data_IF_167368225233
#
_entry.id   IF_167368225233
#
_cell.length_a   1.000
_cell.length_b   1.000
_cell.length_c   1.000
_cell.angle_alpha   90.00
_cell.angle_beta   90.00
_cell.angle_gamma   90.00
#
_symmetry.space_group_name_H-M   'P 1'
#
loop_
_entity.id
_entity.type
_entity.pdbx_description
1 polymer ?
#
# COMPACT_ATOMS: atom_id res chain seq x y z
N UNK A 1 18.23 18.94 -6.95
CA UNK A 1 19.65 17.56 -7.25
C UNK A 1 19.65 17.16 -5.92
N UNK A 2 20.02 15.81 -5.88
CA UNK A 2 21.11 15.07 -4.53
C UNK A 2 21.96 16.17 -4.08
N UNK A 3 22.40 16.01 -2.82
CA UNK A 3 23.37 16.55 -2.46
C UNK A 3 24.58 15.49 -2.82
N UNK A 4 25.83 16.17 -3.37
CA UNK A 4 27.04 15.40 -4.12
C UNK A 4 27.79 14.56 -3.12
N UNK A 5 27.89 15.33 -1.63
CA UNK A 5 28.37 14.68 -0.50
C UNK A 5 27.92 13.45 -0.03
N UNK A 6 26.38 13.42 0.32
CA UNK A 6 25.59 12.03 0.69
C UNK A 6 26.03 11.22 -0.40
N UNK A 7 25.72 11.51 -1.89
CA UNK A 7 25.94 10.70 -2.85
C UNK A 7 27.10 9.89 -2.63
N UNK A 8 28.21 10.78 -2.46
CA UNK A 8 29.71 10.35 -2.43
C UNK A 8 29.65 9.07 -1.12
N UNK A 9 29.08 9.60 -0.04
CA UNK A 9 29.10 8.92 1.01
C UNK A 9 28.11 7.44 1.09
N UNK A 10 26.79 7.78 0.34
CA UNK A 10 26.27 6.31 0.42
C UNK A 10 27.42 5.59 -0.82
N UNK A 11 27.94 6.15 -1.47
CA UNK A 11 28.71 4.91 -3.01
C UNK A 11 29.87 4.61 -1.88
N UNK A 12 29.74 4.47 -0.25
CA UNK A 12 31.24 4.34 0.15
C UNK A 12 30.43 2.67 0.99
N UNK A 13 29.27 2.49 0.94
CA UNK A 13 28.31 1.66 0.83
C UNK A 13 27.53 1.80 2.84
N UNK A 14 27.10 1.03 2.73
CA UNK A 14 25.49 1.09 3.82
C UNK A 14 26.18 0.79 5.14
N UNK A 15 27.28 0.31 5.65
CA UNK A 15 28.07 0.11 6.59
C UNK A 15 28.36 1.73 7.40
N UNK A 16 29.10 2.53 6.33
CA UNK A 16 30.05 3.47 5.88
C UNK A 16 28.86 4.75 6.33
N UNK A 17 27.50 4.70 5.88
CA UNK A 17 26.75 5.76 5.87
C UNK A 17 25.77 5.68 6.87
N UNK A 18 25.60 4.38 7.50
CA UNK A 18 25.05 3.92 8.88
C UNK A 18 25.54 4.77 9.84
N UNK A 19 27.04 4.05 10.35
CA UNK A 19 27.96 5.03 10.74
C UNK A 19 28.03 6.37 11.23
N UNK A 20 28.04 7.18 9.81
CA UNK A 20 27.52 8.58 9.44
C UNK A 20 26.42 8.95 9.84
N UNK A 21 25.51 8.07 9.77
CA UNK A 21 24.27 8.65 10.05
C UNK A 21 24.14 8.39 11.94
N UNK A 22 24.34 7.78 11.97
CA UNK A 22 24.78 7.76 13.93
C UNK A 22 25.72 8.79 14.75
N UNK A 23 26.52 8.99 13.55
CA UNK A 23 27.52 10.76 14.37
C UNK A 23 26.91 11.84 14.30
N UNK A 24 25.62 11.88 12.91
CA UNK A 24 25.29 13.16 12.09
C UNK A 24 24.04 13.78 12.37
N UNK A 25 23.14 12.55 13.64
CA UNK A 25 21.65 12.84 13.77
C UNK A 25 20.76 13.53 12.89
N UNK A 26 21.48 14.83 13.44
CA UNK A 26 20.62 16.34 12.87
C UNK A 26 20.27 16.68 11.92
N UNK A 27 21.47 15.74 10.56
CA UNK A 27 21.64 16.34 9.32
C UNK A 27 20.39 15.47 8.46
N UNK A 28 19.59 16.09 7.61
CA UNK A 28 18.17 15.44 6.85
C UNK A 28 19.18 15.25 5.68
N UNK A 29 19.73 14.02 5.01
CA UNK A 29 20.31 13.77 3.61
C UNK A 29 19.37 14.23 2.76
N UNK A 30 20.03 14.71 1.51
CA UNK A 30 19.35 15.21 0.31
C UNK A 30 20.28 14.25 -0.39
N UNK A 31 18.58 13.20 -1.12
CA UNK A 31 19.64 12.37 -1.74
C UNK A 31 17.73 12.34 -3.21
N UNK A 32 17.50 13.59 -4.09
CA UNK A 32 16.36 13.74 -4.26
C UNK A 32 16.72 13.44 -6.11
N UNK A 33 15.94 13.06 -6.68
CA UNK A 33 16.34 12.84 -8.37
C UNK A 33 17.49 11.81 -8.22
N UNK A 34 18.04 11.11 -7.43
CA UNK A 34 19.57 10.60 -7.79
C UNK A 34 19.06 9.16 -8.69
N UNK A 35 20.33 8.48 -9.11
CA UNK A 35 19.99 7.46 -9.66
C UNK A 35 20.65 6.13 -9.02
N UNK A 36 19.65 5.50 -8.21
CA UNK A 36 20.10 4.57 -7.01
C UNK A 36 19.38 3.01 -7.72
N UNK A 37 19.16 2.78 -9.06
CA UNK A 37 18.89 1.51 -9.42
C UNK A 37 19.47 0.00 -9.55
N UNK A 38 18.86 -0.84 -8.18
CA UNK A 38 19.90 -1.92 -7.92
C UNK A 38 20.65 -2.22 -7.33
N UNK A 39 20.70 -0.64 -6.55
CA UNK A 39 21.84 -0.73 -5.22
C UNK A 39 21.69 -1.89 -4.16
N UNK A 40 22.57 -2.77 -3.70
CA UNK A 40 22.31 -3.37 -2.44
C UNK A 40 22.64 -2.02 -0.78
N UNK A 41 21.40 -1.85 -0.66
CA UNK A 41 20.70 -1.14 0.62
C UNK A 41 20.31 -2.18 1.75
N UNK A 42 20.84 -3.22 1.55
CA UNK A 42 20.18 -4.09 2.74
C UNK A 42 20.99 -3.37 4.02
N UNK A 43 19.75 -2.89 4.68
CA UNK A 43 19.82 -2.77 6.56
C UNK A 43 19.97 -1.01 6.26
N UNK A 44 20.25 -0.55 5.16
CA UNK A 44 20.13 0.93 5.02
C UNK A 44 19.38 2.05 6.25
N UNK A 45 20.17 2.81 6.60
CA UNK A 45 19.41 3.39 7.81
C UNK A 45 19.22 4.91 6.86
N UNK A 46 17.92 5.21 6.14
CA UNK A 46 17.36 6.17 5.26
C UNK A 46 15.84 6.81 6.09
N UNK A 47 15.87 6.88 7.64
CA UNK A 47 14.57 7.99 8.28
C UNK A 47 15.18 8.92 7.93
N UNK A 48 14.01 9.77 7.60
CA UNK A 48 13.96 10.82 7.56
C UNK A 48 14.40 11.66 6.10
N UNK A 49 15.84 10.63 5.49
CA UNK A 49 16.10 11.42 4.01
C UNK A 49 15.31 11.73 2.76
N UNK A 50 15.95 12.64 2.12
CA UNK A 50 14.95 13.04 0.80
C UNK A 50 15.24 12.48 -0.13
N UNK A 51 14.43 11.27 -0.62
CA UNK A 51 14.42 10.93 -1.75
C UNK A 51 13.45 10.47 -2.61
N UNK A 52 13.03 12.00 -2.63
CA UNK A 52 11.38 12.19 -3.82
C UNK A 52 11.84 12.21 -5.15
N UNK A 53 11.62 11.42 -5.98
CA UNK A 53 11.78 11.10 -7.55
C UNK A 53 12.70 10.92 -7.80
N UNK A 54 13.33 9.99 -6.43
CA UNK A 54 14.60 8.89 -6.74
C UNK A 54 14.20 7.84 -7.47
N UNK A 55 15.18 7.39 -8.41
CA UNK A 55 15.15 6.30 -8.93
C UNK A 55 15.61 4.59 -8.30
N UNK A 56 15.00 4.10 -7.59
CA UNK A 56 15.48 2.84 -6.46
C UNK A 56 14.38 1.66 -7.14
N UNK A 57 14.32 1.56 -8.62
CA UNK A 57 13.90 0.60 -9.18
C UNK A 57 14.86 -0.71 -9.27
N UNK A 58 14.37 -1.61 -8.74
CA UNK A 58 15.10 -2.89 -8.53
C UNK A 58 15.95 -2.90 -7.81
N UNK A 59 15.81 -1.86 -6.66
CA UNK A 59 17.38 -1.49 -5.30
C UNK A 59 16.46 -3.20 -4.64
N UNK A 60 17.89 -3.14 -3.88
CA UNK A 60 17.45 -4.71 -3.03
C UNK A 60 17.93 -3.65 -1.19
N UNK A 61 16.27 -3.18 -0.45
CA UNK A 61 16.48 -2.26 0.47
C UNK A 61 16.11 -3.36 1.73
N UNK A 62 15.49 -4.28 1.52
CA UNK A 62 15.46 -5.90 2.43
C UNK A 62 15.82 -5.48 3.96
N UNK A 63 14.97 -5.00 5.01
CA UNK A 63 15.64 -5.10 6.37
C UNK A 63 16.21 -3.64 6.65
N UNK A 64 16.03 -2.41 5.70
CA UNK A 64 16.37 -1.30 5.72
C UNK A 64 15.47 -0.57 6.78
N UNK A 65 15.66 0.33 7.39
CA UNK A 65 15.12 1.92 8.02
C UNK A 65 14.86 2.74 7.45
N UNK A 66 13.32 2.94 6.67
CA UNK A 66 12.59 4.37 5.91
C UNK A 66 11.54 4.89 6.61
N UNK A 67 11.83 4.81 8.00
CA UNK A 67 11.05 5.70 8.84
C UNK A 67 10.98 7.34 8.83
N UNK A 68 9.82 7.74 8.12
CA UNK A 68 9.80 9.31 7.72
C UNK A 68 10.35 9.53 6.31
N UNK A 69 10.64 8.42 5.66
CA UNK A 69 11.53 9.20 4.34
C UNK A 69 10.93 9.65 3.58
N UNK A 70 11.24 10.60 3.07
CA UNK A 70 10.49 11.56 1.69
C UNK A 70 10.48 10.37 0.37
N UNK A 71 9.72 10.04 -0.48
CA UNK A 71 9.78 9.17 -1.39
C UNK A 71 8.47 9.59 -2.60
N UNK A 72 7.78 10.70 -2.58
CA UNK A 72 7.19 11.17 -3.22
C UNK A 72 7.89 11.44 -4.74
N UNK A 73 6.54 10.34 -5.45
CA UNK A 73 6.91 10.03 -7.10
C UNK A 73 7.86 9.16 -7.27
N UNK A 74 8.71 8.35 -6.19
CA UNK A 74 9.90 7.84 -6.59
C UNK A 74 9.39 6.69 -7.21
N UNK A 75 10.66 6.47 -7.88
CA UNK A 75 10.76 4.80 -8.42
C UNK A 75 11.06 3.54 -7.75
N UNK A 76 10.03 2.89 -7.57
CA UNK A 76 10.82 1.57 -6.68
C UNK A 76 9.88 0.51 -7.64
N UNK A 77 9.55 0.33 -8.65
CA UNK A 77 9.13 -0.48 -9.44
C UNK A 77 10.37 -2.06 -9.38
N UNK A 78 9.56 -2.87 -8.92
CA UNK A 78 10.49 -3.99 -8.29
C UNK A 78 11.62 -4.17 -7.65
N UNK A 79 11.59 -3.05 -6.53
CA UNK A 79 12.35 -3.13 -5.12
C UNK A 79 12.16 -4.26 -4.45
N UNK A 80 13.14 -4.81 -3.55
CA UNK A 80 13.07 -5.55 -2.65
C UNK A 80 12.99 -4.50 -1.03
N UNK A 81 11.73 -4.23 -0.76
CA UNK A 81 11.42 -3.54 0.61
C UNK A 81 10.72 -4.63 1.16
N UNK A 82 10.79 -6.03 1.01
CA UNK A 82 10.64 -6.64 2.06
C UNK A 82 10.88 -6.61 3.98
N UNK A 83 10.44 -6.79 5.10
CA UNK A 83 10.69 -6.65 6.31
C UNK A 83 11.61 -4.73 6.30
N UNK A 84 11.13 -4.04 5.45
CA UNK A 84 11.23 -2.83 5.80
C UNK A 84 10.59 -1.77 7.23
N UNK A 85 10.99 -0.99 7.70
CA UNK A 85 10.86 -0.01 8.31
C UNK A 85 9.84 1.18 7.57
N UNK A 86 9.19 1.65 7.07
CA UNK A 86 8.29 2.18 6.36
C UNK A 86 7.35 3.22 7.02
N UNK A 87 7.21 3.07 8.45
CA UNK A 87 6.52 4.00 9.18
C UNK A 87 6.30 4.98 8.88
N UNK A 88 5.37 6.26 8.84
CA UNK A 88 5.19 7.31 8.51
C UNK A 88 5.70 7.84 7.39
N UNK A 89 6.31 7.03 6.22
CA UNK A 89 6.90 7.21 4.96
C UNK A 89 6.23 8.31 3.90
N UNK A 90 6.53 9.50 3.24
CA UNK A 90 6.09 10.07 2.37
C UNK A 90 6.06 9.11 0.79
N UNK A 91 5.05 8.51 0.63
CA UNK A 91 5.48 7.63 -0.50
C UNK A 91 4.46 7.94 -1.33
N UNK A 92 3.52 9.17 -1.09
CA UNK A 92 2.69 9.45 -2.43
C UNK A 92 2.77 9.72 -3.91
N UNK A 93 2.11 9.24 -4.82
CA UNK A 93 2.60 9.05 -5.87
C UNK A 93 3.63 8.40 -6.75
N UNK A 94 4.24 7.69 -5.30
CA UNK A 94 5.40 6.44 -5.60
C UNK A 94 4.88 5.54 -6.74
N UNK A 95 6.00 5.10 -7.38
CA UNK A 95 5.56 3.56 -8.47
C UNK A 95 6.39 2.39 -7.54
N UNK A 96 5.59 1.54 -7.27
CA UNK A 96 5.43 0.45 -6.27
C UNK A 96 5.65 -0.47 -7.08
N UNK A 97 5.20 -0.39 -8.57
CA UNK A 97 4.81 -1.50 -9.15
C UNK A 97 5.53 -2.93 -8.90
N UNK A 98 5.24 -3.77 -8.89
CA UNK A 98 5.82 -5.34 -8.68
C UNK A 98 6.79 -5.24 -7.23
N UNK A 99 6.75 -4.54 -6.58
CA UNK A 99 7.54 -3.91 -5.64
C UNK A 99 7.16 -5.07 -4.28
N UNK A 100 8.41 -5.58 -3.79
CA UNK A 100 7.92 -6.75 -2.66
C UNK A 100 7.69 -6.28 -1.26
N UNK A 101 7.28 -5.93 -0.63
CA UNK A 101 6.73 -5.13 0.34
C UNK A 101 6.15 -5.98 1.37
N UNK A 102 6.70 -7.50 1.57
CA UNK A 102 6.09 -8.67 2.44
C UNK A 102 6.76 -8.17 3.64
N UNK A 103 5.86 -8.12 4.79
CA UNK A 103 6.13 -7.55 6.17
C UNK A 103 6.91 -6.50 6.40
N UNK A 104 6.53 -5.80 4.88
CA UNK A 104 6.82 -4.32 5.28
C UNK A 104 6.20 -3.61 6.68
N UNK A 105 6.25 -2.49 7.43
CA UNK A 105 5.88 -1.71 8.49
C UNK A 105 5.35 -0.59 7.47
N UNK A 106 4.10 0.08 7.07
CA UNK A 106 3.74 0.99 6.62
C UNK A 106 3.04 1.62 7.28
N UNK A 107 2.92 1.36 8.95
CA UNK A 107 1.80 2.47 9.80
C UNK A 107 1.93 4.03 9.35
N UNK A 108 0.82 4.48 9.33
CA UNK A 108 0.84 5.43 8.98
C UNK A 108 1.54 6.55 7.66
N UNK A 109 1.96 5.96 6.92
CA UNK A 109 2.56 5.85 5.28
C UNK A 109 1.24 6.39 4.41
N UNK A 110 2.11 7.54 3.97
CA UNK A 110 1.25 8.30 3.20
C UNK A 110 1.81 7.80 1.52
N UNK A 111 0.53 6.90 1.39
CA UNK A 111 0.87 5.91 -0.33
C UNK A 111 -0.47 6.55 -1.19
N UNK A 112 -1.03 7.82 -0.68
CA UNK A 112 -1.85 8.45 -1.47
C UNK A 112 -1.58 8.47 -2.88
N UNK A 113 -2.44 7.97 -4.21
CA UNK A 113 -1.95 8.03 -5.49
C UNK A 113 -0.99 7.21 -5.59
N UNK A 114 -0.30 6.51 -4.94
CA UNK A 114 0.68 5.69 -5.26
C UNK A 114 0.09 4.35 -5.95
N UNK A 115 1.66 3.68 -7.15
CA UNK A 115 0.76 2.63 -7.95
C UNK A 115 1.63 1.44 -7.18
N UNK A 116 0.60 0.27 -6.91
CA UNK A 116 0.94 -0.55 -6.37
C UNK A 116 0.98 -1.99 -7.15
N UNK A 117 0.47 -1.74 -8.07
CA UNK A 117 -0.10 -2.77 -8.90
C UNK A 117 0.85 -4.12 -9.01
N UNK A 118 0.26 -5.06 -9.12
CA UNK A 118 1.17 -6.40 -8.43
C UNK A 118 2.05 -6.15 -7.79
N UNK A 119 2.44 -5.25 -6.32
CA UNK A 119 2.91 -5.37 -5.58
C UNK A 119 2.56 -6.83 -4.63
N UNK A 120 3.35 -7.31 -3.99
CA UNK A 120 3.16 -8.39 -2.82
C UNK A 120 3.54 -7.21 -1.31
N UNK A 121 2.33 -7.45 -0.70
CA UNK A 121 2.14 -6.83 0.55
C UNK A 121 1.58 -7.63 1.40
N UNK A 122 1.76 -9.27 1.16
CA UNK A 122 1.57 -9.86 2.21
C UNK A 122 2.01 -9.76 3.64
N UNK A 123 1.42 -10.03 4.81
CA UNK A 123 1.72 -9.96 6.13
C UNK A 123 1.97 -8.36 6.25
N UNK A 124 2.12 -7.33 5.19
CA UNK A 124 2.54 -5.67 5.88
C UNK A 124 1.21 -5.46 7.05
N UNK A 125 2.14 -4.38 7.50
CA UNK A 125 1.08 -3.70 8.51
C UNK A 125 0.97 -1.98 8.02
N UNK A 126 -0.48 -1.68 7.36
CA UNK A 126 -0.77 -0.51 7.10
C UNK A 126 -1.76 -0.12 7.96
N UNK A 127 -1.94 0.02 9.33
CA UNK A 127 -2.41 0.43 9.96
C UNK A 127 -2.67 1.99 9.95
N UNK A 128 -3.79 3.09 9.73
CA UNK A 128 -3.62 4.29 9.68
C UNK A 128 -2.96 4.82 8.36
N UNK A 129 -2.73 4.42 7.64
CA UNK A 129 -1.99 4.21 6.13
C UNK A 129 -3.64 5.09 5.23
N UNK A 130 -2.57 5.95 4.54
CA UNK A 130 -3.43 7.13 3.64
C UNK A 130 -3.21 6.33 2.19
N UNK A 131 -4.28 5.70 1.84
CA UNK A 131 -4.06 4.79 1.02
C UNK A 131 -5.10 4.90 -0.88
N UNK A 132 -5.68 6.64 -0.48
CA UNK A 132 -6.83 7.32 -1.28
C UNK A 132 -6.28 7.56 -2.49
N UNK A 133 -6.75 6.97 -3.75
CA UNK A 133 -6.66 6.96 -4.78
C UNK A 133 -5.39 6.13 -4.97
N UNK A 134 -5.17 4.80 -4.30
CA UNK A 134 -3.93 4.40 -4.54
C UNK A 134 -4.68 3.36 -5.81
N UNK A 135 -3.37 2.79 -6.59
CA UNK A 135 -3.86 1.55 -7.55
C UNK A 135 -3.29 0.48 -6.79
N UNK A 136 -4.16 -0.40 -6.11
CA UNK A 136 -3.77 -1.78 -5.71
C UNK A 136 -4.30 -2.82 -6.82
N UNK A 137 -4.30 -2.90 -7.94
CA UNK A 137 -4.79 -3.95 -8.95
C UNK A 137 -4.33 -5.17 -8.53
N UNK A 138 -4.43 -6.08 -8.84
CA UNK A 138 -3.65 -7.51 -8.90
C UNK A 138 -2.94 -7.64 -7.40
N UNK A 139 -2.67 -6.98 -6.17
CA UNK A 139 -1.69 -6.94 -5.38
C UNK A 139 -1.74 -7.93 -4.62
N UNK A 140 -0.65 -8.61 -4.55
CA UNK A 140 -1.55 -9.64 -2.83
C UNK A 140 -1.14 -8.87 -1.26
N UNK A 141 -2.51 -8.86 -0.88
CA UNK A 141 -2.82 -8.23 0.61
C UNK A 141 -2.87 -9.68 1.36
N UNK A 142 -2.47 -10.82 1.27
CA UNK A 142 -2.41 -12.11 2.68
C UNK A 142 -1.88 -11.95 4.09
N UNK A 143 -2.90 -11.35 4.76
CA UNK A 143 -2.84 -11.10 6.14
C UNK A 143 -2.57 -9.83 6.02
N UNK A 144 -2.32 -8.88 5.60
CA UNK A 144 -1.88 -7.64 5.62
C UNK A 144 -3.45 -6.77 6.72
N UNK A 145 -2.71 -6.16 7.54
CA UNK A 145 -3.47 -5.17 8.57
C UNK A 145 -3.44 -3.69 7.53
N UNK A 146 -4.69 -3.77 7.61
CA UNK A 146 -5.14 -2.42 6.89
C UNK A 146 -6.31 -1.43 7.87
N UNK A 147 -5.98 -1.96 9.06
CA UNK A 147 -6.91 -1.47 9.96
C UNK A 147 -7.14 -0.05 10.21
N UNK A 148 -8.43 0.61 9.79
CA UNK A 148 -8.54 2.41 9.84
C UNK A 148 -7.11 2.55 8.90
N UNK A 149 -7.23 2.29 8.02
CA UNK A 149 -6.36 2.75 6.65
C UNK A 149 -7.33 3.50 6.32
N UNK A 150 -7.30 4.42 5.31
CA UNK A 150 -8.36 5.11 4.51
C UNK A 150 -7.67 4.96 2.90
N UNK A 151 -8.87 4.23 2.14
CA UNK A 151 -8.84 4.00 1.01
C UNK A 151 -9.59 4.47 -0.28
N UNK A 152 -10.39 5.04 0.78
CA UNK A 152 -11.15 6.12 0.06
C UNK A 152 -10.75 6.03 -1.77
N UNK A 153 -11.49 5.65 -3.08
CA UNK A 153 -11.30 5.79 -3.98
C UNK A 153 -9.99 4.72 -4.76
N UNK A 154 -9.88 4.21 -3.64
CA UNK A 154 -8.57 3.50 -4.47
C UNK A 154 -8.83 2.25 -5.36
N UNK A 155 -8.37 1.53 -6.15
CA UNK A 155 -8.82 0.15 -6.81
C UNK A 155 -8.13 -0.85 -6.39
N UNK A 156 -8.65 -1.88 -5.74
CA UNK A 156 -8.76 -3.08 -5.58
C UNK A 156 -8.87 -4.08 -5.94
N UNK A 157 -9.25 -4.10 -7.27
CA UNK A 157 -9.38 -4.67 -8.15
C UNK A 157 -8.40 -6.29 -7.97
N UNK A 158 -9.18 -6.99 -8.64
CA UNK A 158 -8.35 -8.18 -8.97
C UNK A 158 -7.17 -8.36 -7.48
N UNK A 159 -7.34 -7.77 -6.47
CA UNK A 159 -6.79 -8.53 -5.14
C UNK A 159 -6.61 -9.45 -4.69
N UNK A 160 -5.84 -10.26 -4.53
CA UNK A 160 -5.30 -11.38 -3.04
C UNK A 160 -5.53 -11.09 -1.91
N UNK A 161 -7.14 -10.84 -1.14
CA UNK A 161 -7.06 -9.97 0.50
C UNK A 161 -7.20 -10.95 1.32
N UNK A 162 -7.09 -12.78 1.09
CA UNK A 162 -7.39 -13.95 2.44
C UNK A 162 -6.31 -13.50 3.46
N UNK A 163 -7.15 -13.31 4.73
CA UNK A 163 -7.16 -13.07 5.96
C UNK A 163 -6.52 -11.51 6.34
N UNK A 164 -7.16 -10.56 4.97
CA UNK A 164 -6.95 -9.49 5.21
C UNK A 164 -7.43 -8.72 6.74
N UNK A 165 -6.83 -7.76 7.24
CA UNK A 165 -7.73 -7.18 8.27
C UNK A 165 -8.14 -5.59 7.60
N UNK A 166 -9.32 -5.14 7.00
CA UNK A 166 -9.59 -3.66 6.74
C UNK A 166 -10.77 -3.18 7.81
N UNK A 167 -10.49 -3.92 9.02
CA UNK A 167 -11.34 -3.45 10.12
C UNK A 167 -11.50 -1.58 10.20
N UNK A 168 -12.46 -0.70 10.39
CA UNK A 168 -12.75 0.51 11.02
C UNK A 168 -11.86 1.14 9.62
N UNK A 169 -11.55 0.81 7.93
CA UNK A 169 -10.91 1.00 7.13
C UNK A 169 -12.11 1.90 7.04
N UNK A 170 -11.74 2.83 5.68
CA UNK A 170 -12.87 4.20 4.97
C UNK A 170 -12.36 3.06 3.30
N UNK A 171 -13.32 2.50 2.80
CA UNK A 171 -13.44 1.89 1.88
C UNK A 171 -14.59 2.22 1.07
N UNK A 172 -14.76 3.84 1.31
CA UNK A 172 -15.80 4.37 0.20
C UNK A 172 -15.14 4.82 -1.09
N UNK A 173 -15.76 4.24 -2.01
CA UNK A 173 -15.44 4.68 -4.25
C UNK A 173 -14.62 3.65 -4.50
N UNK A 174 -14.20 2.54 -3.39
CA UNK A 174 -13.26 1.40 -3.94
C UNK A 174 -13.21 0.73 -4.81
N UNK A 175 -13.30 0.51 -6.08
CA UNK A 175 -13.40 -0.38 -7.04
C UNK A 175 -12.78 -2.09 -6.46
N UNK A 176 -13.88 -3.24 -6.46
CA UNK A 176 -13.33 -4.71 -5.99
C UNK A 176 -13.88 -5.47 -7.21
N UNK A 177 -13.83 -5.32 -8.36
CA UNK A 177 -13.77 -5.83 -9.47
C UNK A 177 -12.61 -7.23 -9.32
N UNK A 178 -13.66 -8.51 -9.34
CA UNK A 178 -12.30 -9.70 -9.27
C UNK A 178 -11.96 -9.89 -7.66
N UNK A 179 -12.14 -9.23 -6.66
CA UNK A 179 -11.15 -9.08 -5.68
C UNK A 179 -11.65 -10.71 -4.68
N UNK A 180 -10.49 -10.87 -4.08
CA UNK A 180 -10.42 -12.22 -3.44
C UNK A 180 -10.01 -12.33 -2.10
N UNK A 181 -11.58 -13.02 -1.52
CA UNK A 181 -11.66 -12.86 -0.11
C UNK A 181 -11.54 -14.33 0.53
N UNK A 182 -11.58 -14.41 2.00
CA UNK A 182 -12.12 -15.41 2.73
C UNK A 182 -13.23 -15.19 3.90
N UNK A 183 -13.31 -16.11 4.50
CA UNK A 183 -13.64 -15.84 6.07
C UNK A 183 -13.11 -15.47 7.25
N UNK A 184 -11.59 -15.25 7.13
CA UNK A 184 -11.00 -14.69 7.89
C UNK A 184 -10.46 -13.25 7.49
N UNK A 185 -10.65 -12.89 6.15
CA UNK A 185 -10.78 -11.32 6.12
C UNK A 185 -11.70 -10.61 6.74
N UNK A 186 -11.27 -9.51 7.48
CA UNK A 186 -12.57 -8.96 8.03
C UNK A 186 -12.65 -7.41 7.79
N UNK A 187 -13.44 -6.70 8.38
CA UNK A 187 -14.33 -5.82 7.67
C UNK A 187 -15.12 -4.69 8.74
N UNK A 188 -14.98 -5.45 10.11
CA UNK A 188 -15.98 -5.01 11.64
C UNK A 188 -15.79 -3.17 11.49
N UNK A 189 -16.78 -2.30 11.61
CA UNK A 189 -17.01 -1.41 11.56
C UNK A 189 -16.18 -0.34 9.95
N UNK A 190 -16.20 -1.14 9.37
CA UNK A 190 -15.53 -0.36 8.42
C UNK A 190 -16.73 0.39 7.36
N UNK A 191 -16.00 1.75 7.22
CA UNK A 191 -16.99 2.71 6.44
C UNK A 191 -17.06 2.61 5.16
N UNK A 192 -18.00 2.74 4.41
CA UNK A 192 -18.36 2.59 2.92
C UNK A 192 -19.64 2.99 2.62
N UNK A 193 -19.69 4.05 2.33
CA UNK A 193 -20.87 4.98 1.72
C UNK A 193 -21.18 3.62 -0.11
N UNK A 194 -20.44 3.86 -0.65
CA UNK A 194 -20.15 2.84 -1.97
C UNK A 194 -19.26 2.61 -2.39
N UNK A 195 -19.48 1.65 -3.03
CA UNK A 195 -18.21 0.84 -4.06
C UNK A 195 -18.53 0.79 -5.86
N UNK A 196 -17.39 0.24 -6.53
CA UNK A 196 -17.68 0.09 -7.94
C UNK A 196 -17.12 -1.42 -8.00
N UNK A 197 -18.15 -2.30 -8.77
CA UNK A 197 -18.02 -3.64 -9.16
C UNK A 197 -17.42 -4.03 -10.69
N UNK A 198 -16.70 -2.88 -11.27
CA UNK A 198 -16.03 -2.71 -12.67
C UNK A 198 -15.08 -1.50 -12.42
N UNK A 199 -13.89 -2.22 -12.60
CA UNK A 199 -13.04 -0.90 -13.44
C UNK A 199 -13.74 0.54 -13.95
N UNK A 200 -12.66 1.45 -14.23
CA UNK A 200 -13.28 2.68 -14.88
C UNK A 200 -14.24 3.25 -13.72
N UNK A 201 -14.33 2.87 -12.57
CA UNK A 201 -16.03 3.25 -11.59
C UNK A 201 -17.00 3.17 -12.23
N UNK A 202 -17.39 1.64 -12.65
CA UNK A 202 -18.56 1.42 -13.63
C UNK A 202 -19.37 0.22 -12.09
N UNK A 203 -20.50 0.47 -12.67
CA UNK A 203 -21.78 0.29 -11.72
C UNK A 203 -21.48 0.00 -10.09
N UNK A 204 -21.69 1.38 -10.47
CA UNK A 204 -22.07 1.72 -8.57
C UNK A 204 -22.83 0.89 -7.59
N UNK A 205 -22.54 0.61 -6.57
CA UNK A 205 -23.58 0.18 -5.43
C UNK A 205 -23.33 0.77 -4.06
N UNK A 206 -24.38 0.66 -3.77
CA UNK A 206 -25.91 0.95 -3.89
C UNK A 206 -25.59 1.97 -5.13
N UNK A 207 -26.57 1.92 -6.19
CA UNK A 207 -26.99 2.92 -7.41
C UNK A 207 -27.17 4.24 -6.96
N UNK A 208 -28.06 4.55 -6.18
CA UNK A 208 -28.99 6.02 -5.51
C UNK A 208 -29.24 6.31 -4.09
N UNK A 209 -27.99 5.30 -3.78
CA UNK A 209 -27.84 5.79 -2.19
C UNK A 209 -26.83 5.71 -1.64
N UNK A 210 -26.16 5.89 -0.28
CA UNK A 210 -25.16 4.90 0.38
C UNK A 210 -25.62 3.85 0.95
N UNK A 211 -24.54 3.30 1.36
CA UNK A 211 -25.04 1.74 2.41
C UNK A 211 -25.43 2.80 3.76
N UNK A 212 -26.29 1.81 4.23
CA UNK A 212 -26.70 2.09 5.67
C UNK A 212 -25.59 1.16 6.75
N UNK A 213 -25.57 1.78 7.56
CA UNK A 213 -24.53 1.38 8.49
C UNK A 213 -24.40 -0.10 8.77
N UNK A 214 -23.00 -1.15 8.57
CA UNK A 214 -23.06 -2.26 8.88
C UNK A 214 -23.40 -2.47 7.78
N UNK A 215 -24.03 -2.05 6.38
CA UNK A 215 -24.84 -3.04 5.21
C UNK A 215 -23.48 -3.42 4.41
N UNK A 216 -22.59 -2.88 4.52
CA UNK A 216 -21.42 -3.01 3.73
C UNK A 216 -20.41 -4.23 4.58
N UNK A 217 -20.22 -4.76 5.59
CA UNK A 217 -19.51 -5.31 6.14
C UNK A 217 -20.66 -6.62 6.42
N UNK A 218 -21.89 -6.60 6.32
CA UNK A 218 -22.76 -7.58 6.55
C UNK A 218 -22.88 -8.27 4.63
N UNK A 219 -22.75 -7.10 3.79
CA UNK A 219 -22.76 -7.99 2.83
C UNK A 219 -21.13 -8.80 2.16
N UNK A 220 -20.02 -8.38 3.12
CA UNK A 220 -19.29 -8.88 3.13
C UNK A 220 -18.67 -10.24 3.30
N UNK A 221 -20.19 -10.71 4.98
CA UNK A 221 -20.12 -11.60 5.54
C UNK A 221 -20.55 -12.70 4.48
N UNK A 222 -21.61 -12.07 3.77
CA UNK A 222 -22.09 -13.27 2.62
C UNK A 222 -21.58 -13.35 1.94
N UNK A 223 -20.89 -13.15 1.45
CA UNK A 223 -19.27 -13.62 0.30
C UNK A 223 -18.73 -14.41 0.52
N UNK A 224 -17.93 -14.07 2.31
CA UNK A 224 -17.17 -15.30 3.01
C UNK A 224 -17.96 -16.34 2.72
N UNK A 225 -19.53 -16.50 2.63
CA UNK A 225 -20.05 -17.57 2.85
C UNK A 225 -20.20 -19.06 1.65
N UNK A 226 -19.94 -18.19 0.68
CA UNK A 226 -20.10 -18.45 -0.67
C UNK A 226 -18.84 -18.48 -1.62
N UNK A 227 -17.89 -18.90 -1.14
CA UNK A 227 -16.52 -18.97 -2.03
C UNK A 227 -16.72 -19.64 -3.07
N UNK A 228 -17.38 -20.45 -3.68
CA UNK A 228 -17.15 -21.07 -4.77
C UNK A 228 -18.38 -20.09 -5.70
N UNK A 229 -18.60 -19.26 -5.81
CA UNK A 229 -18.94 -18.41 -6.62
C UNK A 229 -18.93 -16.84 -7.54
N UNK A 230 -17.89 -16.59 -8.25
CA UNK A 230 -17.52 -14.86 -8.48
C UNK A 230 -18.95 -14.37 -8.67
N UNK A 231 -19.52 -15.11 -9.41
CA UNK A 231 -20.50 -14.53 -9.41
C UNK A 231 -21.99 -14.13 -9.21
N UNK A 232 -21.80 -14.61 -7.68
CA UNK A 232 -23.26 -13.62 -6.79
C UNK A 232 -22.69 -12.56 -6.42
N UNK A 233 -21.74 -12.08 -6.79
CA UNK A 233 -21.64 -10.33 -6.33
C UNK A 233 -22.49 -10.00 -7.00
N UNK A 234 -22.73 -9.79 -8.63
CA UNK A 234 -23.18 -9.41 -9.39
C UNK A 234 -24.77 -9.66 -9.24
N UNK A 235 -25.15 -10.73 -8.91
CA UNK A 235 -26.60 -10.68 -8.71
C UNK A 235 -27.16 -10.25 -7.44
N UNK A 236 -26.36 -10.65 -6.01
CA UNK A 236 -27.21 -9.85 -5.33
C UNK A 236 -27.22 -8.75 -4.89
N UNK A 237 -26.24 -7.68 -5.55
CA UNK A 237 -26.15 -6.40 -5.30
C UNK A 237 -27.14 -5.75 -6.17
N UNK A 238 -27.53 -6.50 -7.33
CA UNK A 238 -28.68 -5.92 -8.05
C UNK A 238 -30.08 -5.65 -7.76
N UNK A 239 -29.92 -6.08 -6.57
CA UNK A 239 -31.58 -5.29 -5.53
C UNK A 239 -32.48 -6.28 -5.95
N UNK A 240 -32.56 -7.86 -6.50
CA UNK A 240 -33.76 -8.57 -6.39
C UNK A 240 -33.84 -9.07 -5.34
N UNK A 241 -34.96 -8.44 -4.38
CA UNK A 241 -35.70 -9.00 -3.52
C UNK A 241 -36.08 -10.59 -3.92
N UNK A 242 -36.03 -11.81 -2.98
CA UNK A 242 -36.38 -12.79 -2.62
C UNK A 242 -37.64 -12.99 -2.36
#
# INVERSE_FOLDING_TARGET
>A
MANEEHLVLLKQGVETWNQWRETHPEIKPDLRIADLRGLYLRGINFSGVNLSMTNLSQAYLREANLSGVYLRGAKLRSANLSQTNLSEAHLSMADLRAANLNRANLTMADLSEANLYLADLSEAKLQLADLRGADLTRSDLFGADLSKADLFGADLSRIQAFNANFNQAILTGVCIEDWKINSDTQFERSLCDYIYLQNNRKQRRPTDRSFALGEFSNLCQAFKRDSRNPVFLKNRVSGQSI
#
